data_IF_809079590126
#
_entry.id   IF_809079590126
#
_cell.length_a   1.000
_cell.length_b   1.000
_cell.length_c   1.000
_cell.angle_alpha   90.00
_cell.angle_beta   90.00
_cell.angle_gamma   90.00
#
_symmetry.space_group_name_H-M   'P 1'
#
loop_
_entity.id
_entity.type
_entity.pdbx_description
1 polymer ?
#
# COMPACT_ATOMS: atom_id res chain seq x y z
N UNK A 1 16.21 5.71 25.99
CA UNK A 1 16.31 6.09 24.67
C UNK A 1 14.62 6.12 24.08
N UNK A 2 14.19 7.66 23.87
CA UNK A 2 13.48 7.37 23.23
C UNK A 2 13.04 7.10 21.79
N UNK A 3 12.17 6.03 21.10
CA UNK A 3 12.34 5.07 20.00
C UNK A 3 11.72 6.40 18.60
N UNK A 4 12.37 6.44 18.19
CA UNK A 4 11.77 8.11 17.22
C UNK A 4 11.92 7.08 15.53
N UNK A 5 10.75 7.34 15.32
CA UNK A 5 11.28 6.87 13.42
C UNK A 5 11.30 8.01 12.37
N UNK A 6 11.80 8.17 11.41
CA UNK A 6 12.25 9.04 10.45
C UNK A 6 11.65 8.90 9.53
N UNK A 7 10.13 9.27 8.22
CA UNK A 7 10.32 8.58 6.53
C UNK A 7 10.15 9.71 5.99
N UNK A 8 10.61 9.89 4.73
CA UNK A 8 10.33 11.03 3.96
C UNK A 8 9.22 10.71 3.16
N UNK A 9 8.39 11.93 2.70
CA UNK A 9 6.95 11.76 1.88
C UNK A 9 7.46 13.00 0.83
N UNK A 10 6.61 12.78 -0.56
CA UNK A 10 6.63 13.98 -1.39
C UNK A 10 6.14 14.97 -0.63
N UNK A 11 6.98 15.78 -1.19
CA UNK A 11 6.02 17.66 -0.90
C UNK A 11 4.53 17.97 -0.97
N UNK A 12 4.62 16.77 -2.26
CA UNK A 12 3.29 17.08 -2.61
C UNK A 12 2.08 16.48 -2.09
N UNK A 13 2.54 15.22 -1.00
CA UNK A 13 1.94 14.69 -0.38
C UNK A 13 1.41 14.82 1.00
N UNK A 14 2.22 16.09 1.63
CA UNK A 14 1.98 16.85 2.28
C UNK A 14 0.68 16.96 2.59
N UNK A 15 -0.11 17.68 2.24
CA UNK A 15 -1.16 18.41 2.23
C UNK A 15 -2.20 16.64 2.55
N UNK A 16 -2.08 15.85 1.80
CA UNK A 16 -2.90 14.52 2.00
C UNK A 16 -2.95 14.21 3.60
N UNK A 17 -1.34 14.19 4.21
CA UNK A 17 -1.35 13.76 5.24
C UNK A 17 -1.99 14.31 6.32
N UNK A 18 -1.66 15.61 6.31
CA UNK A 18 -2.14 16.77 7.30
C UNK A 18 -3.53 16.40 7.35
N UNK A 19 -4.14 16.59 6.00
CA UNK A 19 -5.67 16.58 5.34
C UNK A 19 -5.94 18.28 6.21
N UNK A 20 -7.83 18.36 5.82
CA UNK A 20 -8.53 19.37 5.76
C UNK A 20 -8.79 19.53 7.60
N UNK A 21 -7.66 20.66 8.24
CA UNK A 21 -7.65 21.36 9.50
C UNK A 21 -6.83 20.15 10.24
N UNK A 22 -6.17 19.49 9.53
CA UNK A 22 -5.21 18.44 10.53
C UNK A 22 -6.17 16.97 10.71
N UNK A 23 -7.18 16.62 10.04
CA UNK A 23 -8.22 15.92 10.61
C UNK A 23 -7.32 14.38 10.18
N UNK A 24 -6.72 14.06 9.38
CA UNK A 24 -5.89 12.77 8.77
C UNK A 24 -4.73 12.59 9.71
N UNK A 25 -3.68 13.63 9.97
CA UNK A 25 -2.66 13.31 10.84
C UNK A 25 -3.26 13.07 11.98
N UNK A 26 -4.49 14.27 13.02
CA UNK A 26 -4.59 13.62 13.60
C UNK A 26 -5.64 12.36 14.29
N UNK A 27 -6.06 11.91 13.01
CA UNK A 27 -7.02 10.60 13.03
C UNK A 27 -5.22 9.07 13.13
N UNK A 28 -4.09 9.13 12.55
CA UNK A 28 -2.93 8.78 12.95
C UNK A 28 -2.65 8.41 14.38
N UNK A 29 -2.53 9.75 14.56
CA UNK A 29 -1.87 10.25 15.86
C UNK A 29 -2.73 9.47 17.18
N UNK A 30 -4.18 9.73 17.01
CA UNK A 30 -4.71 9.01 18.12
C UNK A 30 -5.42 7.44 17.82
N UNK A 31 -4.86 7.04 16.25
CA UNK A 31 -5.23 5.27 16.09
C UNK A 31 -3.60 5.10 16.57
N UNK A 32 -2.91 5.24 16.46
CA UNK A 32 -1.75 3.96 16.64
C UNK A 32 -0.55 4.76 18.53
N UNK A 33 -1.46 6.09 19.23
CA UNK A 33 -1.09 6.48 20.14
C UNK A 33 0.28 7.16 19.74
N UNK A 34 0.59 7.95 19.09
CA UNK A 34 2.08 8.33 18.53
C UNK A 34 1.67 10.15 18.31
N UNK A 35 2.98 10.75 18.61
CA UNK A 35 3.14 12.03 17.72
C UNK A 35 3.49 12.13 16.64
N UNK A 36 3.06 13.10 15.76
CA UNK A 36 3.85 13.24 14.45
C UNK A 36 4.25 14.73 14.26
N UNK A 37 5.40 14.69 13.73
CA UNK A 37 6.25 16.31 13.17
C UNK A 37 6.14 16.46 12.32
N UNK A 38 5.54 17.18 11.44
CA UNK A 38 5.65 17.30 9.83
C UNK A 38 6.30 18.62 9.60
N UNK A 39 7.78 18.38 8.83
CA UNK A 39 8.57 19.00 7.88
C UNK A 39 7.75 19.29 6.96
N UNK A 40 7.23 20.24 5.97
CA UNK A 40 6.76 20.84 5.04
C UNK A 40 7.91 21.33 4.02
N UNK A 41 8.90 21.60 4.62
CA UNK A 41 10.43 21.86 3.53
C UNK A 41 11.11 20.72 2.95
N UNK A 42 11.11 19.97 3.76
CA UNK A 42 12.17 18.61 3.34
C UNK A 42 11.11 17.55 3.28
N UNK A 43 9.83 17.20 3.60
CA UNK A 43 9.01 16.13 3.51
C UNK A 43 9.16 15.46 4.73
N UNK A 44 9.98 15.37 5.79
CA UNK A 44 10.79 14.96 6.36
C UNK A 44 9.45 14.76 7.88
N UNK A 45 8.76 13.16 8.14
CA UNK A 45 7.89 13.11 8.94
C UNK A 45 8.78 12.53 9.94
N UNK A 46 8.48 12.86 11.00
CA UNK A 46 8.89 12.43 12.62
C UNK A 46 7.74 12.03 13.29
N UNK A 47 8.08 10.23 13.53
CA UNK A 47 7.06 9.45 14.57
C UNK A 47 7.91 9.61 16.21
N UNK A 48 6.85 9.85 16.57
CA UNK A 48 7.44 9.48 18.37
C UNK A 48 6.17 9.00 19.39
N UNK A 49 6.27 7.78 19.67
CA UNK A 49 5.34 7.40 20.79
C UNK A 49 5.09 8.53 21.67
N UNK A 50 3.89 8.48 22.09
CA UNK A 50 3.34 9.49 23.40
C UNK A 50 3.53 8.75 24.44
N UNK A 51 3.77 9.50 25.67
CA UNK A 51 4.32 8.92 27.23
C UNK A 51 3.33 7.92 27.66
N UNK A 52 3.92 6.48 27.76
CA UNK A 52 3.20 6.09 28.07
C UNK A 52 2.70 4.59 27.25
N UNK A 53 3.04 4.66 26.41
CA UNK A 53 3.17 3.94 24.39
C UNK A 53 4.33 3.07 24.70
N UNK A 54 4.78 1.97 25.02
CA UNK A 54 5.84 1.14 25.09
C UNK A 54 5.42 -0.20 23.71
N UNK A 55 4.56 0.35 23.13
CA UNK A 55 4.12 -0.63 21.75
C UNK A 55 4.80 0.04 20.35
N UNK A 56 6.35 -0.83 20.03
CA UNK A 56 7.12 -0.91 18.99
C UNK A 56 6.04 -0.77 17.78
N UNK A 57 5.40 -1.88 17.55
CA UNK A 57 4.21 -1.82 16.50
C UNK A 57 3.13 -1.06 16.22
N UNK A 58 2.83 -0.36 17.50
CA UNK A 58 2.27 1.27 16.59
C UNK A 58 2.73 1.80 15.92
N UNK A 59 3.94 2.25 16.64
CA UNK A 59 5.27 3.39 15.26
C UNK A 59 5.38 2.75 14.32
N UNK A 60 5.46 1.28 13.76
CA UNK A 60 5.90 0.94 12.91
C UNK A 60 4.37 0.91 11.64
N UNK A 61 3.38 0.85 12.18
CA UNK A 61 1.95 0.85 11.61
C UNK A 61 1.66 2.89 11.12
N UNK A 62 1.77 3.30 11.87
CA UNK A 62 1.79 4.59 11.86
C UNK A 62 3.16 5.05 10.75
N UNK A 63 3.94 4.46 10.48
CA UNK A 63 5.04 4.76 9.25
C UNK A 63 4.39 4.24 7.84
N UNK A 64 3.80 3.24 8.04
CA UNK A 64 3.14 2.42 7.09
C UNK A 64 2.09 3.27 6.83
N UNK A 65 1.10 3.86 7.21
CA UNK A 65 -0.10 4.94 6.78
C UNK A 65 0.89 5.86 6.35
N UNK A 66 1.52 6.47 6.62
CA UNK A 66 2.62 7.57 6.23
C UNK A 66 2.90 7.32 5.48
N UNK A 67 3.58 6.28 5.15
CA UNK A 67 4.36 6.03 3.61
C UNK A 67 3.46 5.53 2.26
N UNK A 68 2.06 4.90 2.55
CA UNK A 68 1.24 4.58 2.15
C UNK A 68 0.67 6.07 1.17
N UNK A 69 0.24 6.94 2.28
CA UNK A 69 0.00 8.56 1.99
C UNK A 69 0.99 8.94 0.96
N UNK A 70 2.39 8.84 1.31
CA UNK A 70 3.15 9.15 0.51
C UNK A 70 3.73 9.08 -0.61
N UNK A 71 2.74 7.39 -0.61
CA UNK A 71 3.29 6.62 -1.93
C UNK A 71 1.54 6.74 -3.23
N UNK A 72 0.78 8.00 -2.88
CA UNK A 72 0.17 8.45 -3.52
C UNK A 72 -1.89 7.89 -2.92
N UNK A 73 -1.65 7.06 -2.27
CA UNK A 73 -3.28 6.74 -1.60
C UNK A 73 -4.00 7.49 -0.68
N UNK A 74 -4.77 7.84 -1.31
CA UNK A 74 -6.23 8.20 -0.47
C UNK A 74 -5.72 8.15 0.72
N UNK A 75 -6.09 9.25 1.59
CA UNK A 75 -6.17 8.77 3.26
C UNK A 75 -7.16 7.80 3.50
N UNK A 76 -8.19 7.68 3.36
CA UNK A 76 -9.29 6.52 3.01
C UNK A 76 -8.49 5.15 2.91
N UNK A 77 -7.95 5.43 1.97
CA UNK A 77 -7.49 3.93 1.38
C UNK A 77 -6.07 3.36 2.50
N UNK A 78 -5.31 4.43 2.61
CA UNK A 78 -3.88 4.09 3.86
C UNK A 78 -4.57 3.62 5.27
N UNK A 79 -5.99 4.16 5.68
CA UNK A 79 -6.63 4.05 6.35
C UNK A 79 -6.72 2.14 6.82
N UNK A 80 -7.07 1.59 5.66
CA UNK A 80 -6.89 -0.19 6.00
C UNK A 80 -6.17 -0.35 6.26
N UNK A 81 -4.49 0.18 6.35
CA UNK A 81 -3.68 -0.54 7.42
C UNK A 81 -4.10 -0.10 9.03
N UNK A 82 -5.01 0.19 9.00
CA UNK A 82 -5.29 0.72 10.85
C UNK A 82 -5.21 -0.99 11.05
N UNK A 83 -6.01 -2.04 10.29
CA UNK A 83 -6.35 -3.43 10.70
C UNK A 83 -5.21 -3.90 10.97
N UNK A 84 -4.69 -5.01 11.88
CA UNK A 84 -3.52 -5.83 12.37
C UNK A 84 -3.21 -7.08 11.21
N UNK A 85 -4.53 -7.26 10.31
CA UNK A 85 -4.06 -8.27 9.22
C UNK A 85 -3.57 -7.62 7.66
N UNK A 86 -3.62 -6.60 7.47
CA UNK A 86 -3.20 -5.63 6.64
C UNK A 86 -1.85 -5.22 6.43
N UNK A 87 -1.30 -5.04 5.27
CA UNK A 87 -0.27 -4.85 5.01
C UNK A 87 -0.10 -3.97 4.14
N UNK A 88 1.33 -3.24 3.79
CA UNK A 88 1.67 -1.99 2.57
C UNK A 88 2.89 -3.22 2.11
N UNK A 89 2.62 -3.13 0.80
CA UNK A 89 3.87 -3.52 0.00
C UNK A 89 4.38 -2.89 -1.17
N UNK A 90 5.51 -1.95 -1.62
CA UNK A 90 5.98 -0.92 -2.66
C UNK A 90 7.04 -1.88 -3.17
N UNK A 91 7.28 -1.93 -4.41
CA UNK A 91 7.80 -2.31 -5.63
C UNK A 91 8.27 -0.37 -6.01
N UNK A 92 9.59 -0.39 -6.06
CA UNK A 92 10.42 0.52 -6.98
C UNK A 92 10.66 -0.18 -8.17
N UNK A 93 10.33 0.66 -9.28
CA UNK A 93 10.84 0.59 -10.66
C UNK A 93 11.78 1.15 -10.48
N UNK A 94 12.95 2.28 -9.84
CA UNK A 94 13.88 2.40 -9.95
C UNK A 94 14.52 1.10 -9.38
N UNK A 95 14.60 0.13 -8.90
CA UNK A 95 15.31 -0.82 -8.48
C UNK A 95 15.64 -1.70 -9.69
N UNK A 96 14.37 -1.67 -10.58
CA UNK A 96 14.77 -2.98 -11.70
C UNK A 96 14.68 -2.01 -12.72
N UNK A 97 15.18 -0.76 -13.51
CA UNK A 97 15.46 0.38 -14.23
C UNK A 97 16.19 1.48 -14.45
N UNK A 98 16.70 1.30 -13.09
CA UNK A 98 17.53 1.94 -12.96
C UNK A 98 17.11 4.12 -12.66
N UNK A 99 16.93 5.27 -13.44
CA UNK A 99 16.99 5.86 -13.88
C UNK A 99 16.76 6.27 -15.47
N UNK A 100 16.27 5.25 -16.02
CA UNK A 100 15.47 5.01 -17.59
C UNK A 100 13.70 5.80 -17.14
N UNK A 101 13.94 6.76 -17.35
CA UNK A 101 12.08 7.03 -17.63
C UNK A 101 11.31 6.98 -18.65
N UNK A 102 11.98 6.21 -19.44
CA UNK A 102 10.77 5.69 -20.36
C UNK A 102 10.78 4.35 -20.14
N UNK A 103 10.94 3.24 -19.89
CA UNK A 103 11.00 2.24 -19.10
C UNK A 103 10.11 2.52 -17.92
N UNK A 104 10.04 3.61 -17.06
CA UNK A 104 9.30 3.20 -15.99
C UNK A 104 8.10 4.04 -16.31
N UNK A 105 7.74 4.68 -17.29
CA UNK A 105 6.63 5.31 -17.75
C UNK A 105 6.01 4.26 -18.86
N UNK A 106 6.93 3.50 -19.55
CA UNK A 106 6.13 2.00 -20.45
C UNK A 106 5.29 1.34 -19.16
N UNK A 107 6.30 1.05 -18.48
CA UNK A 107 5.85 -0.17 -17.31
C UNK A 107 4.75 0.71 -16.53
N UNK A 108 4.32 1.76 -16.13
CA UNK A 108 3.51 2.02 -15.28
C UNK A 108 2.05 2.46 -16.45
N UNK A 109 2.37 2.37 -17.33
CA UNK A 109 0.82 2.35 -18.37
C UNK A 109 0.73 0.98 -18.88
N UNK A 110 1.55 0.04 -18.41
CA UNK A 110 1.52 -1.48 -18.37
C UNK A 110 0.41 -2.15 -17.09
N UNK A 111 0.65 -1.27 -16.08
CA UNK A 111 0.03 -1.84 -15.00
C UNK A 111 -1.15 -0.99 -14.99
N UNK A 112 -1.44 0.46 -15.43
CA UNK A 112 -2.51 1.84 -15.28
C UNK A 112 -3.88 0.42 -16.31
N UNK A 113 -2.72 0.29 -17.30
CA UNK A 113 -3.58 -0.16 -18.68
C UNK A 113 -4.67 0.83 -19.08
N UNK A 114 -5.53 0.97 -20.15
CA UNK A 114 -5.97 2.19 -20.77
C UNK A 114 -7.17 2.58 -19.96
N UNK A 115 -7.34 3.67 -19.79
CA UNK A 115 -8.41 4.48 -18.40
C UNK A 115 -8.40 3.51 -16.93
N UNK A 116 -7.38 2.88 -16.84
CA UNK A 116 -7.14 2.37 -15.63
C UNK A 116 -7.89 1.06 -15.79
N UNK A 117 -7.55 -0.03 -16.99
CA UNK A 117 -8.77 -1.05 -16.77
C UNK A 117 -7.85 -2.30 -16.07
N UNK A 118 -6.60 -1.87 -16.21
CA UNK A 118 -6.06 -3.69 -15.36
C UNK A 118 -5.75 -3.52 -14.33
N UNK A 119 -5.28 -1.98 -13.72
CA UNK A 119 -5.18 -1.70 -12.10
C UNK A 119 -6.56 -2.11 -11.55
N UNK A 120 -7.81 -1.73 -12.67
CA UNK A 120 -9.13 -2.36 -11.55
C UNK A 120 -8.78 -3.37 -11.79
N UNK A 121 -8.70 -4.28 -12.28
CA UNK A 121 -8.77 -5.84 -13.10
C UNK A 121 -8.18 -6.60 -11.67
N UNK A 122 -6.71 -5.83 -11.57
CA UNK A 122 -5.74 -6.57 -10.08
C UNK A 122 -6.63 -6.52 -8.91
N UNK A 123 -7.11 -5.07 -8.93
CA UNK A 123 -7.75 -5.03 -7.37
C UNK A 123 -9.03 -5.75 -7.19
N UNK A 124 -9.93 -5.96 -8.08
CA UNK A 124 -11.14 -6.39 -8.12
C UNK A 124 -11.00 -8.35 -8.22
N UNK A 125 -9.52 -8.83 -8.61
CA UNK A 125 -9.32 -10.04 -8.78
C UNK A 125 -8.95 -10.55 -7.50
N UNK A 126 -7.87 -10.03 -6.67
CA UNK A 126 -6.98 -9.78 -5.30
C UNK A 126 -7.63 -9.04 -4.33
N UNK A 127 -8.80 -8.39 -4.31
CA UNK A 127 -8.96 -7.59 -2.95
C UNK A 127 -8.16 -6.88 -2.64
N UNK A 128 -7.11 -6.21 -3.53
CA UNK A 128 -5.92 -4.98 -2.84
C UNK A 128 -6.00 -4.00 -3.36
N UNK A 129 -6.12 -2.72 -2.77
CA UNK A 129 -5.85 -1.62 -3.79
C UNK A 129 -5.02 -1.39 -4.11
N UNK A 130 -4.44 -0.29 -5.07
CA UNK A 130 -3.06 -0.38 -5.85
C UNK A 130 -2.83 1.39 -6.42
N UNK A 131 -1.59 1.40 -5.75
CA UNK A 131 -1.47 2.86 -6.13
C UNK A 131 -0.17 2.86 -7.29
N UNK A 132 -0.30 3.90 -8.08
CA UNK A 132 0.97 3.59 -9.42
C UNK A 132 1.33 5.46 -8.69
N UNK A 133 2.00 5.69 -8.43
CA UNK A 133 2.55 7.07 -8.15
C UNK A 133 4.19 7.24 -7.85
N UNK A 134 4.78 8.29 -8.98
CA UNK A 134 6.09 8.25 -9.01
C UNK A 134 6.42 7.27 -9.89
N UNK A 135 7.84 6.84 -8.97
CA UNK A 135 8.41 5.56 -9.57
C UNK A 135 8.19 4.27 -8.87
N UNK A 136 7.41 4.69 -8.01
CA UNK A 136 6.39 3.19 -7.31
C UNK A 136 4.87 2.53 -7.48
N UNK A 137 5.00 1.94 -7.13
CA UNK A 137 3.64 0.94 -7.32
C UNK A 137 3.54 0.20 -5.92
N UNK A 138 2.91 0.84 -5.09
CA UNK A 138 2.07 0.78 -3.54
C UNK A 138 0.77 -0.45 -4.08
N UNK A 139 1.05 -1.61 -2.74
CA UNK A 139 -0.11 -2.24 -2.90
C UNK A 139 -0.46 -2.46 -1.11
N UNK A 140 -2.30 -2.08 -0.92
CA UNK A 140 -2.30 -2.44 0.66
C UNK A 140 -3.65 -3.61 0.37
N UNK A 141 -3.32 -4.32 1.43
CA UNK A 141 -4.72 -5.17 1.32
C UNK A 141 -4.16 -6.44 2.53
N UNK A 142 -4.73 -7.38 2.53
CA UNK A 142 -4.17 -8.97 3.12
C UNK A 142 -3.45 -9.51 2.65
N UNK A 143 -2.37 -10.01 3.67
CA UNK A 143 -1.02 -10.71 2.75
C UNK A 143 -0.87 -11.39 1.40
N UNK A 144 -2.17 -12.35 1.63
CA UNK A 144 -2.17 -13.30 0.33
C UNK A 144 -3.10 -12.60 -0.83
N UNK A 145 -3.89 -11.27 -0.50
CA UNK A 145 -4.11 -10.35 -1.55
C UNK A 145 -3.11 -9.40 -2.38
N UNK A 146 -2.49 -8.67 -1.76
CA UNK A 146 -1.06 -8.15 -1.86
C UNK A 146 -0.34 -9.16 -2.57
N UNK A 147 0.52 -10.09 -2.24
CA UNK A 147 0.96 -11.02 -2.46
C UNK A 147 1.23 -11.68 -4.35
N UNK A 148 -0.66 -11.51 -4.24
CA UNK A 148 -1.55 -12.29 -5.81
C UNK A 148 -1.32 -10.75 -6.50
N UNK A 149 -1.41 -9.68 -6.20
CA UNK A 149 -1.41 -8.34 -6.51
C UNK A 149 0.20 -7.95 -7.20
N UNK A 150 1.15 -8.26 -5.94
CA UNK A 150 2.05 -8.10 -6.66
C UNK A 150 2.82 -9.20 -7.82
N UNK A 151 2.66 -10.47 -7.76
CA UNK A 151 2.53 -11.37 -8.69
C UNK A 151 2.48 -11.22 -10.42
N UNK A 152 1.13 -10.43 -10.15
CA UNK A 152 0.37 -9.55 -11.46
C UNK A 152 1.31 -8.33 -12.00
N UNK A 153 1.83 -7.99 -11.26
CA UNK A 153 2.50 -6.68 -11.27
C UNK A 153 3.97 -6.79 -11.67
N UNK A 154 4.78 -7.83 -11.13
CA UNK A 154 5.56 -8.51 -11.73
C UNK A 154 5.64 -8.79 -12.84
N UNK A 155 4.67 -9.78 -13.74
CA UNK A 155 4.37 -10.44 -14.87
C UNK A 155 4.36 -9.52 -15.95
N UNK A 156 3.19 -7.99 -15.58
CA UNK A 156 3.58 -7.17 -16.50
C UNK A 156 5.05 -6.31 -16.58
N UNK A 157 5.26 -6.11 -15.58
CA UNK A 157 6.83 -6.02 -16.03
C UNK A 157 7.87 -6.64 -16.60
N UNK A 158 7.85 -7.72 -16.26
CA UNK A 158 8.60 -8.97 -17.18
C UNK A 158 7.78 -8.88 -18.65
N UNK A 159 7.04 -8.05 -19.07
CA UNK A 159 6.35 -8.19 -19.98
C UNK A 159 5.38 -9.16 -20.68
N UNK A 160 4.77 -10.08 -19.43
CA UNK A 160 3.86 -11.20 -19.81
C UNK A 160 2.56 -9.87 -20.89
N UNK A 161 1.46 -10.66 -21.61
CA UNK A 161 0.60 -9.96 -22.26
C UNK A 161 -0.49 -10.08 -21.20
N UNK A 162 -1.30 -8.68 -21.20
CA UNK A 162 -2.59 -8.93 -20.13
C UNK A 162 -3.31 -9.96 -20.06
N UNK A 163 -3.94 -10.66 -21.47
CA UNK A 163 -4.18 -12.10 -21.48
C UNK A 163 -3.97 -13.26 -20.32
N UNK A 164 -2.34 -13.24 -20.62
CA UNK A 164 -1.86 -13.86 -19.53
C UNK A 164 -1.83 -13.81 -18.12
N UNK A 165 -1.98 -12.45 -17.86
CA UNK A 165 -1.99 -12.03 -16.82
C UNK A 165 -3.09 -12.03 -15.69
N UNK A 166 -4.48 -11.99 -16.81
CA UNK A 166 -5.75 -11.99 -16.40
C UNK A 166 -6.26 -13.07 -16.31
N UNK A 167 -5.72 -14.27 -16.88
CA UNK A 167 -5.86 -15.68 -16.83
C UNK A 167 -5.58 -15.79 -15.45
N UNK A 168 -4.12 -16.33 -14.80
CA UNK A 168 -3.35 -15.93 -13.56
C UNK A 168 -4.43 -15.42 -12.81
N UNK A 169 -5.08 -14.09 -12.65
CA UNK A 169 -5.90 -13.43 -11.53
C UNK A 169 -7.00 -14.41 -11.41
N UNK A 170 -7.51 -14.68 -12.61
CA UNK A 170 -8.58 -15.80 -12.70
C UNK A 170 -8.45 -17.36 -11.20
N UNK A 171 -7.66 -17.60 -11.95
CA UNK A 171 -7.16 -18.84 -11.51
C UNK A 171 -7.06 -18.60 -9.80
N UNK A 172 -6.35 -17.55 -9.49
CA UNK A 172 -5.96 -17.25 -7.89
C UNK A 172 -7.14 -16.92 -7.36
N UNK A 173 -8.43 -16.05 -8.11
CA UNK A 173 -9.45 -15.65 -7.51
C UNK A 173 -10.01 -16.88 -6.86
N UNK A 174 -9.90 -17.75 -8.01
CA UNK A 174 -10.60 -19.49 -7.82
C UNK A 174 -10.55 -20.29 -6.56
N UNK A 175 -9.13 -20.37 -6.63
CA UNK A 175 -7.84 -20.93 -5.62
C UNK A 175 -8.22 -20.01 -3.79
N UNK A 176 -8.46 -19.02 -4.17
CA UNK A 176 -8.79 -18.03 -2.51
C UNK A 176 -10.27 -18.20 -2.20
N UNK A 177 -11.03 -18.08 -3.36
CA UNK A 177 -12.74 -18.43 -2.78
C UNK A 177 -12.73 -19.78 -2.30
N UNK A 178 -12.42 -21.24 -3.36
CA UNK A 178 -12.38 -22.56 -2.59
C UNK A 178 -11.49 -22.71 -0.94
N UNK A 179 -10.31 -21.91 -0.98
CA UNK A 179 -9.89 -22.09 0.76
C UNK A 179 -10.65 -21.73 1.62
N UNK A 180 -11.28 -20.35 1.46
CA UNK A 180 -12.03 -19.37 1.97
C UNK A 180 -13.55 -20.66 2.80
N UNK A 181 -14.19 -21.20 1.17
CA UNK A 181 -15.47 -21.75 1.71
C UNK A 181 -14.60 -23.66 2.29
N UNK A 182 -13.53 -24.03 2.11
CA UNK A 182 -13.12 -25.09 3.19
C UNK A 182 -12.87 -24.71 4.52
N UNK A 183 -12.47 -23.46 4.86
CA UNK A 183 -12.25 -23.07 5.93
C UNK A 183 -13.43 -22.85 6.77
N UNK A 184 -14.29 -22.71 6.56
CA UNK A 184 -15.94 -22.24 7.00
C UNK A 184 -16.34 -23.80 7.52
N UNK A 185 -16.16 -24.64 6.64
CA UNK A 185 -16.39 -25.70 6.87
C UNK A 185 -15.32 -26.79 7.68
N UNK A 186 -14.78 -26.57 8.56
CA UNK A 186 -13.81 -27.00 9.07
C UNK A 186 -13.43 -26.39 10.11
N UNK A 187 -14.41 -25.15 10.17
CA UNK A 187 -14.89 -24.46 11.65
C UNK A 187 -15.91 -25.00 12.52
N UNK A 188 -16.29 -26.29 13.57
CA UNK A 188 -17.19 -26.43 14.40
C UNK A 188 -18.00 -25.50 14.56
N UNK A 189 -19.67 -25.67 14.52
CA UNK A 189 -20.60 -24.51 15.45
C UNK A 189 -19.92 -24.48 16.36
N UNK A 190 -19.87 -23.48 17.30
CA UNK A 190 -19.70 -22.57 18.33
C UNK A 190 -20.99 -22.82 19.44
#
# INVERSE_FOLDING_TARGET
METRINTVIPRDRIGALIGSEGTVKDRIERAFDVRMTVNSESGVIELLPNEGNNDPVSLLKAKDVVAAIGKGFAPEKAFILFDDDKVLDVLDLRDLFGRSETDIQRVKGRIIGSEGKTRRMIEEMTDANISVYGHTIGMIGGYDAVSTAREAAEMLIKGKQHATVYKFLRIKRREAKKKMTLELWEKPPG
#
